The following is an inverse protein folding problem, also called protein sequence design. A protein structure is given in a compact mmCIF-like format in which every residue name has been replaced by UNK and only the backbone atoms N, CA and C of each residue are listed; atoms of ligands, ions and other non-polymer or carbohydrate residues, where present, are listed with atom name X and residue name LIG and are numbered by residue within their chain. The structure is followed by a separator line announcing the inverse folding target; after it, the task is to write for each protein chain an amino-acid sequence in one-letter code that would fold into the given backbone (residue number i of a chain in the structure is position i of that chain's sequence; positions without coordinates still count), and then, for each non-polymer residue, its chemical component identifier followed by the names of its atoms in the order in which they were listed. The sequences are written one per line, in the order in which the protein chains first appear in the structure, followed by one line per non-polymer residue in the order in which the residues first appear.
data_IF_647187572749
#
_entry.id   IF_647187572749
#
_cell.length_a   1.000
_cell.length_b   1.000
_cell.length_c   1.000
_cell.angle_alpha   90.00
_cell.angle_beta   90.00
_cell.angle_gamma   90.00
#
_symmetry.space_group_name_H-M   'P 1'
#
loop_
_entity.id
_entity.type
_entity.pdbx_description
1 polymer ?
#
# COMPACT_ATOMS: atom_id res chain seq x y z
N UNK A 1 2.84 13.26 14.43
CA UNK A 1 2.42 14.24 13.81
C UNK A 1 3.36 15.46 14.67
N UNK A 2 3.35 16.52 13.38
CA UNK A 2 4.50 17.75 14.10
C UNK A 2 3.72 18.52 15.08
N UNK A 3 2.03 18.27 15.49
CA UNK A 3 1.97 18.96 16.70
C UNK A 3 1.74 18.04 17.65
N UNK A 4 2.42 16.77 17.79
CA UNK A 4 2.46 15.64 18.58
C UNK A 4 1.43 15.15 19.26
N UNK A 5 -0.51 15.81 18.82
CA UNK A 5 -1.06 15.25 19.34
C UNK A 5 -2.15 14.05 18.93
N UNK A 6 -1.09 13.20 17.58
CA UNK A 6 -1.55 12.16 17.09
C UNK A 6 -0.34 10.59 17.32
N UNK A 7 -0.69 9.42 17.42
CA UNK A 7 0.43 8.85 17.33
C UNK A 7 0.89 8.93 15.98
N UNK A 8 0.42 9.51 14.43
CA UNK A 8 1.28 9.68 13.41
C UNK A 8 1.03 10.51 12.44
N UNK A 9 1.28 11.68 11.26
CA UNK A 9 0.85 12.12 10.58
C UNK A 9 -0.26 11.90 9.99
N UNK A 10 -0.41 10.49 9.66
CA UNK A 10 -1.42 10.39 8.85
C UNK A 10 -2.71 9.93 9.46
N UNK A 11 -2.40 9.69 11.14
CA UNK A 11 -3.71 9.52 11.96
C UNK A 11 -4.28 10.89 12.21
N UNK A 12 -3.46 11.81 12.38
CA UNK A 12 -3.70 13.26 12.80
C UNK A 12 -4.65 13.72 10.94
N UNK A 13 -4.77 13.46 10.15
CA UNK A 13 -4.72 14.04 8.64
C UNK A 13 -6.56 13.13 8.61
N UNK A 14 -6.49 12.01 9.32
CA UNK A 14 -7.44 11.35 9.18
C UNK A 14 -8.42 11.38 9.79
N UNK A 15 -8.11 12.49 11.25
CA UNK A 15 -9.03 12.46 12.29
C UNK A 15 -9.30 14.00 11.94
N UNK A 16 -8.59 14.61 11.01
CA UNK A 16 -9.50 15.92 10.74
C UNK A 16 -10.41 15.67 9.62
N UNK A 17 -9.99 14.92 8.91
CA UNK A 17 -11.28 14.18 7.70
C UNK A 17 -12.72 13.80 8.30
N UNK A 18 -12.33 12.97 9.10
CA UNK A 18 -13.60 12.30 9.83
C UNK A 18 -14.06 13.46 10.56
N UNK A 19 -13.89 14.73 11.19
CA UNK A 19 -13.98 15.67 12.08
C UNK A 19 -14.78 16.59 10.91
N UNK A 20 -14.10 16.35 10.17
CA UNK A 20 -14.68 17.71 8.81
C UNK A 20 -15.97 16.89 8.30
N UNK A 21 -16.32 15.74 7.79
CA UNK A 21 -17.64 14.83 7.41
C UNK A 21 -18.26 14.60 8.60
N UNK A 22 -18.27 14.51 9.67
CA UNK A 22 -19.46 14.64 10.53
C UNK A 22 -19.96 15.99 11.01
N UNK A 23 -18.93 16.85 10.84
CA UNK A 23 -19.74 18.40 10.88
C UNK A 23 -20.59 18.67 9.79
N UNK A 24 -20.60 18.07 8.57
CA UNK A 24 -21.86 18.05 7.84
C UNK A 24 -22.66 16.40 7.78
N UNK A 25 -22.57 15.89 8.85
CA UNK A 25 -23.86 15.15 9.31
C UNK A 25 -23.82 13.76 8.20
N UNK A 26 -22.56 13.57 7.34
CA UNK A 26 -22.33 12.51 6.57
C UNK A 26 -22.16 11.46 7.08
N UNK A 27 -23.12 10.47 7.01
CA UNK A 27 -22.42 8.50 6.94
C UNK A 27 -21.80 8.21 6.39
N UNK A 28 -20.81 7.81 6.67
CA UNK A 28 -19.43 6.90 5.77
C UNK A 28 -18.83 6.01 7.08
N UNK A 29 -18.32 4.63 6.66
CA UNK A 29 -17.66 3.68 6.94
C UNK A 29 -15.95 3.96 7.18
N UNK A 30 -15.33 4.29 7.81
CA UNK A 30 -14.27 4.61 7.94
C UNK A 30 -13.21 3.36 8.04
N UNK A 31 -12.52 3.49 7.04
CA UNK A 31 -11.36 2.38 7.08
C UNK A 31 -9.97 3.10 6.91
N UNK A 32 -9.01 2.49 7.83
CA UNK A 32 -7.29 2.99 7.95
C UNK A 32 -6.50 1.99 6.85
N UNK A 33 -5.74 2.45 6.26
CA UNK A 33 -4.76 1.44 5.43
C UNK A 33 -4.11 1.05 6.09
N UNK A 34 -3.67 1.24 7.33
CA UNK A 34 -2.65 1.25 7.98
C UNK A 34 -2.82 -0.18 8.84
N UNK A 35 -4.06 -0.37 9.53
CA UNK A 35 -4.66 -1.22 9.97
C UNK A 35 -5.16 -2.31 9.17
N UNK A 36 -5.89 -2.04 7.77
CA UNK A 36 -6.44 -3.02 7.36
C UNK A 36 -5.17 -3.76 6.85
N UNK A 37 -3.72 -3.43 6.40
CA UNK A 37 -2.89 -4.25 6.02
C UNK A 37 -1.78 -4.79 7.36
N UNK A 38 -2.24 -4.43 8.74
CA UNK A 38 -1.37 -5.08 9.71
C UNK A 38 -2.22 -6.26 9.92
N UNK A 39 -3.86 -6.20 10.32
CA UNK A 39 -4.93 -6.76 10.10
C UNK A 39 -5.25 -7.73 9.49
N UNK A 40 -4.59 -8.25 8.52
CA UNK A 40 -4.09 -8.96 7.10
C UNK A 40 -5.70 -8.73 6.16
N UNK A 41 -6.60 -8.06 6.21
CA UNK A 41 -7.76 -7.81 5.33
C UNK A 41 -6.97 -8.00 4.22
N UNK A 42 -6.02 -7.63 3.60
CA UNK A 42 -6.03 -7.21 1.99
C UNK A 42 -4.57 -8.89 1.71
N UNK A 43 -4.54 -9.44 2.98
CA UNK A 43 -3.77 -10.75 2.43
C UNK A 43 -4.04 -11.76 1.22
N UNK A 44 -5.56 -11.74 0.99
CA UNK A 44 -6.01 -12.50 0.18
C UNK A 44 -5.86 -11.68 -1.43
N UNK A 45 -5.82 -10.41 -0.92
CA UNK A 45 -6.02 -9.28 -2.76
C UNK A 45 -3.86 -9.45 -2.62
N UNK A 46 -3.39 -9.36 -1.57
CA UNK A 46 -1.83 -9.03 -2.21
C UNK A 46 -1.17 -10.37 -2.79
N UNK A 47 -2.03 -11.46 -2.31
CA UNK A 47 -1.51 -12.63 -2.46
C UNK A 47 -2.49 -13.24 -4.37
N UNK A 48 -3.77 -12.74 -4.51
CA UNK A 48 -3.82 -12.81 -5.70
C UNK A 48 -2.88 -11.98 -6.62
N UNK A 49 -2.32 -10.75 -6.56
CA UNK A 49 -1.73 -9.59 -6.94
C UNK A 49 -0.26 -10.50 -6.98
N UNK A 50 0.34 -11.45 -6.37
CA UNK A 50 1.76 -12.08 -6.48
C UNK A 50 1.07 -13.18 -7.47
N UNK A 51 0.02 -14.03 -7.50
CA UNK A 51 -0.12 -14.92 -8.20
C UNK A 51 -0.38 -14.60 -9.83
N UNK A 52 -0.96 -13.50 -10.38
CA UNK A 52 -0.95 -12.65 -11.30
C UNK A 52 0.43 -11.73 -11.70
N UNK A 53 1.32 -11.41 -10.85
CA UNK A 53 2.53 -10.77 -10.91
C UNK A 53 2.45 -10.45 -12.78
N UNK A 54 3.23 -11.69 -13.30
CA UNK A 54 3.24 -11.47 -14.65
C UNK A 54 2.71 -10.81 -15.65
N UNK A 55 1.03 -10.94 -15.52
CA UNK A 55 -0.07 -10.34 -16.22
C UNK A 55 -0.28 -9.19 -16.33
N UNK A 56 0.34 -8.91 -14.94
CA UNK A 56 -0.32 -7.29 -14.46
C UNK A 56 0.76 -6.70 -14.75
N UNK A 57 2.17 -6.95 -15.12
CA UNK A 57 3.18 -6.80 -15.35
C UNK A 57 2.98 -6.18 -16.67
N UNK A 58 2.39 -7.03 -17.83
CA UNK A 58 2.47 -7.24 -19.37
C UNK A 58 1.77 -5.92 -19.81
N UNK A 59 0.45 -5.83 -18.59
CA UNK A 59 -1.00 -4.66 -18.64
C UNK A 59 -0.32 -3.54 -18.59
N UNK A 60 0.68 -3.25 -17.18
CA UNK A 60 1.49 -2.19 -16.46
C UNK A 60 2.67 -1.28 -17.54
N UNK A 61 3.18 -2.50 -17.80
CA UNK A 61 5.04 -2.08 -18.52
C UNK A 61 4.80 -1.14 -19.62
N UNK A 62 3.35 -1.45 -20.83
CA UNK A 62 3.25 -0.43 -22.06
C UNK A 62 2.97 1.03 -21.79
N UNK A 63 2.11 0.89 -20.96
CA UNK A 63 1.57 2.90 -20.08
C UNK A 63 2.67 2.88 -19.21
N UNK A 64 3.99 2.52 -19.11
CA UNK A 64 5.08 3.25 -18.40
C UNK A 64 6.04 4.08 -19.03
N UNK A 65 6.71 4.98 -19.10
CA UNK A 65 8.18 5.57 -19.55
C UNK A 65 9.20 4.74 -18.91
N UNK A 66 9.90 4.37 -20.42
CA UNK A 66 11.16 3.95 -19.86
C UNK A 66 11.89 3.34 -18.57
N UNK A 67 12.40 4.53 -17.68
CA UNK A 67 12.68 4.89 -16.63
C UNK A 67 12.05 3.80 -15.33
N UNK A 68 10.85 4.40 -15.38
CA UNK A 68 9.65 3.70 -14.60
C UNK A 68 9.26 2.19 -14.97
N UNK A 69 9.41 1.73 -16.38
CA UNK A 69 9.13 0.13 -16.59
C UNK A 69 10.65 -0.53 -15.87
N UNK A 70 11.66 -0.12 -15.28
CA UNK A 70 12.81 -0.32 -14.69
C UNK A 70 12.39 -0.91 -13.69
N UNK A 71 12.05 -0.43 -12.66
CA UNK A 71 11.24 -0.17 -11.40
C UNK A 71 10.54 -0.25 -10.97
N UNK A 72 9.28 -0.40 -11.79
CA UNK A 72 7.48 -0.73 -11.73
C UNK A 72 7.60 -2.17 -11.00
N UNK A 73 7.05 -2.26 -10.17
CA UNK A 73 6.38 -3.49 -9.25
C UNK A 73 4.78 -3.30 -8.73
N UNK A 74 3.81 -4.02 -8.65
CA UNK A 74 2.57 -3.86 -8.32
C UNK A 74 2.60 -3.37 -6.79
N UNK A 75 3.39 -4.66 -6.26
CA UNK A 75 3.47 -4.24 -4.54
C UNK A 75 5.49 -3.64 -4.10
N UNK A 76 4.92 -3.09 -2.83
CA UNK A 76 6.43 -2.28 -2.14
C UNK A 76 6.57 -2.81 -0.93
N UNK A 77 7.80 -4.00 -0.78
CA UNK A 77 7.85 -4.76 0.25
C UNK A 77 8.69 -3.62 1.15
N UNK A 78 8.41 -4.15 2.41
CA UNK A 78 8.92 -3.09 3.69
C UNK A 78 10.25 -4.07 4.00
N UNK A 79 11.67 -3.37 3.56
CA UNK A 79 12.71 -3.83 4.32
C UNK A 79 12.32 -4.43 5.62
N UNK A 80 13.37 -5.73 5.97
CA UNK A 80 13.24 -6.18 7.64
C UNK A 80 13.90 -5.16 8.21
N UNK A 81 14.93 -4.70 7.26
CA UNK A 81 16.52 -4.41 7.95
C UNK A 81 16.24 -3.17 8.54
N UNK A 82 15.51 -2.19 7.77
CA UNK A 82 15.49 -1.03 8.03
C UNK A 82 13.81 -0.06 7.80
N UNK A 83 13.13 -1.06 8.17
CA UNK A 83 11.33 -0.49 8.24
C UNK A 83 11.25 0.08 7.03
N UNK A 84 11.85 0.33 6.01
CA UNK A 84 11.48 1.48 4.79
C UNK A 84 10.92 0.43 3.73
N UNK A 85 9.68 1.32 2.65
CA UNK A 85 9.28 0.46 1.69
C UNK A 85 10.52 0.59 0.78
N UNK A 86 10.79 -0.69 -0.24
CA UNK A 86 11.33 -0.56 -1.12
C UNK A 86 11.12 0.09 -2.42
N UNK A 87 11.79 0.90 -3.22
CA UNK A 87 11.47 1.18 -4.42
C UNK A 87 12.36 0.42 -5.69
N UNK A 88 12.49 -0.62 -5.31
CA UNK A 88 13.72 -1.74 -6.59
C UNK A 88 13.16 -2.49 -7.47
N UNK A 89 13.44 -2.76 -8.34
CA UNK A 89 13.30 -3.84 -9.16
C UNK A 89 12.68 -5.09 -8.58
N UNK A 90 11.91 -5.84 -8.68
CA UNK A 90 11.59 -7.10 -8.02
C UNK A 90 12.14 -8.10 -8.23
N UNK A 91 13.21 -9.01 -7.49
CA UNK A 91 14.04 -9.99 -7.71
C UNK A 91 13.41 -11.60 -7.94
N UNK A 92 12.52 -11.61 -7.04
CA UNK A 92 11.73 -12.98 -7.05
C UNK A 92 10.03 -12.68 -6.41
N UNK A 93 8.99 -13.55 -6.84
CA UNK A 93 8.06 -13.66 -6.34
C UNK A 93 7.60 -14.93 -6.28
N UNK A 94 6.99 -14.98 -4.74
CA UNK A 94 6.82 -16.42 -4.78
C UNK A 94 5.16 -16.12 -4.12
N UNK A 95 4.45 -16.51 -5.06
CA UNK A 95 2.68 -16.22 -4.58
C UNK A 95 2.27 -17.31 -3.89
N UNK A 96 2.94 -18.78 -3.54
CA UNK A 96 2.51 -19.76 -2.90
C UNK A 96 3.22 -19.44 -1.13
N UNK A 97 4.16 -18.95 -1.15
CA UNK A 97 4.59 -18.40 -0.24
C UNK A 97 4.50 -16.88 0.89
N UNK A 98 3.85 -16.40 -0.45
CA UNK A 98 3.48 -15.03 -0.10
C UNK A 98 4.93 -14.06 -0.21
N UNK A 99 6.17 -14.34 -0.58
CA UNK A 99 7.22 -13.24 -0.55
C UNK A 99 7.56 -12.86 -2.08
N UNK A 100 8.29 -11.89 -1.68
CA UNK A 100 9.46 -11.16 -2.70
C UNK A 100 10.39 -10.76 -2.51
#
# INVERSE_FOLDING_TARGET
DPSGTHASYGAHMNARLRAFLDHFRLEYDFASATDLYRDGTYDAALLATLKHFDKIMDVMLPTLREERRRTYSPVLPISPKSGKVLYVPMKSVDAEAGTV
#
